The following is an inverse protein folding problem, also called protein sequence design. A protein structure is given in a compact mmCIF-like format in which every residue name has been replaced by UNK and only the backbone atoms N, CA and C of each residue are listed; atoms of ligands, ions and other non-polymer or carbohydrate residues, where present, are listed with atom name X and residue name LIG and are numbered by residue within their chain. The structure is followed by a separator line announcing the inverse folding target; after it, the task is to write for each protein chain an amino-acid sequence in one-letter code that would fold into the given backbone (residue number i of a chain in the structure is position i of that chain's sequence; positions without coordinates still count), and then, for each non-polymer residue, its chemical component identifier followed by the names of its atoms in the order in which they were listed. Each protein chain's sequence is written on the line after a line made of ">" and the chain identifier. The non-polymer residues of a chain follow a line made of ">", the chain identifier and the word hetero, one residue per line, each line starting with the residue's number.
data_IF_474959280415
#
_entry.id   IF_474959280415
#
_cell.length_a   1.000
_cell.length_b   1.000
_cell.length_c   1.000
_cell.angle_alpha   90.00
_cell.angle_beta   90.00
_cell.angle_gamma   90.00
#
_symmetry.space_group_name_H-M   'P 1'
#
loop_
_entity.id
_entity.type
_entity.pdbx_description
1 polymer ?
#
# COMPACT_ATOMS: atom_id res chain seq x y z
N UNK A 1 1.34 -16.50 -26.45
CA UNK A 1 1.71 -17.06 -24.71
C UNK A 1 2.53 -15.81 -24.05
N UNK A 2 2.69 -15.46 -23.18
CA UNK A 2 3.70 -14.43 -23.17
C UNK A 2 4.46 -14.63 -22.16
N UNK A 3 6.14 -14.66 -22.25
CA UNK A 3 7.06 -14.61 -21.49
C UNK A 3 7.44 -13.77 -20.96
N UNK A 4 7.75 -14.17 -19.40
CA UNK A 4 7.73 -12.72 -18.43
C UNK A 4 9.19 -12.93 -17.56
N UNK A 5 9.98 -12.27 -17.62
CA UNK A 5 11.33 -12.15 -17.05
C UNK A 5 10.73 -11.32 -15.83
N UNK A 6 11.22 -11.43 -14.16
CA UNK A 6 10.74 -10.78 -13.22
C UNK A 6 12.15 -9.82 -13.06
N UNK A 7 12.09 -8.87 -12.55
CA UNK A 7 13.11 -8.33 -11.51
C UNK A 7 12.40 -7.71 -10.37
N UNK A 8 12.55 -8.03 -9.23
CA UNK A 8 12.14 -7.56 -7.84
C UNK A 8 13.47 -6.89 -7.12
N UNK A 9 13.11 -5.87 -6.41
CA UNK A 9 14.01 -4.54 -5.83
C UNK A 9 13.25 -4.27 -4.65
N UNK A 10 13.88 -3.59 -3.95
CA UNK A 10 12.98 -3.25 -2.51
C UNK A 10 13.66 -1.48 -2.51
N UNK A 11 13.86 -1.08 -3.66
CA UNK A 11 13.95 0.54 -3.66
C UNK A 11 13.42 0.94 -5.04
N UNK A 12 12.29 1.34 -5.06
CA UNK A 12 11.83 2.10 -5.93
C UNK A 12 12.36 3.25 -6.99
N UNK A 13 13.25 3.98 -6.53
CA UNK A 13 14.10 4.39 -7.47
C UNK A 13 14.76 3.96 -8.52
N UNK A 14 15.85 2.57 -8.24
CA UNK A 14 16.04 1.90 -9.45
C UNK A 14 14.72 1.22 -10.27
N UNK A 15 13.71 0.84 -10.08
CA UNK A 15 12.73 1.16 -11.06
C UNK A 15 12.15 2.23 -11.61
N UNK A 16 11.96 3.23 -11.43
CA UNK A 16 12.27 4.90 -11.77
C UNK A 16 13.30 4.93 -13.11
N UNK A 17 14.90 4.26 -12.74
CA UNK A 17 15.55 4.29 -13.72
C UNK A 17 15.25 3.66 -14.77
N UNK A 18 15.56 2.54 -14.75
CA UNK A 18 15.11 0.93 -15.60
C UNK A 18 13.85 1.58 -16.71
N UNK A 19 12.91 1.96 -15.71
CA UNK A 19 12.21 2.35 -16.94
C UNK A 19 12.09 3.46 -17.62
N UNK A 20 12.97 4.93 -17.12
CA UNK A 20 13.35 5.84 -17.79
C UNK A 20 14.40 5.49 -18.99
N UNK A 21 15.26 4.89 -18.56
CA UNK A 21 15.92 4.03 -19.80
C UNK A 21 15.79 3.17 -20.77
N UNK A 22 14.36 2.16 -20.80
CA UNK A 22 13.85 1.40 -21.71
C UNK A 22 14.46 0.17 -21.43
N UNK A 23 14.91 -0.43 -20.14
CA UNK A 23 15.38 -1.79 -19.46
C UNK A 23 14.48 -2.13 -19.08
N UNK A 24 13.15 -1.65 -18.62
CA UNK A 24 11.65 -2.36 -18.13
C UNK A 24 10.70 -1.92 -19.13
N UNK A 25 9.80 -2.49 -19.19
CA UNK A 25 8.61 -2.25 -19.90
C UNK A 25 7.53 -1.92 -19.25
N UNK A 26 7.56 -3.27 -18.02
CA UNK A 26 6.09 -2.76 -17.03
C UNK A 26 6.90 -2.47 -15.46
N UNK A 27 6.22 -2.09 -14.71
CA UNK A 27 6.99 -1.85 -13.50
C UNK A 27 5.56 -1.73 -12.41
N UNK A 28 5.76 -2.39 -10.94
CA UNK A 28 4.88 -2.29 -10.02
C UNK A 28 5.16 -1.67 -9.17
N UNK A 29 5.04 -0.04 -8.95
CA UNK A 29 5.46 0.79 -8.17
C UNK A 29 4.62 1.81 -7.23
N UNK A 30 4.99 2.66 -6.01
CA UNK A 30 4.21 2.93 -5.56
C UNK A 30 3.72 4.18 -6.05
N UNK A 31 1.88 4.35 -6.11
CA UNK A 31 1.01 5.35 -6.62
C UNK A 31 1.68 7.12 -6.81
N UNK A 32 2.46 7.34 -5.90
CA UNK A 32 3.19 8.58 -5.85
C UNK A 32 3.84 8.62 -6.51
N UNK A 33 5.14 7.49 -6.59
CA UNK A 33 5.99 7.21 -7.67
C UNK A 33 5.88 7.62 -9.17
N UNK A 34 4.84 6.92 -9.31
CA UNK A 34 4.32 7.22 -10.89
C UNK A 34 3.78 8.32 -11.66
N UNK A 35 3.09 9.04 -10.56
CA UNK A 35 3.15 10.61 -10.97
C UNK A 35 4.49 10.99 -11.32
N UNK A 36 5.56 10.71 -10.19
CA UNK A 36 6.59 11.69 -10.65
C UNK A 36 7.06 11.19 -11.27
N UNK A 37 7.22 9.88 -12.24
CA UNK A 37 7.93 9.21 -13.38
C UNK A 37 6.95 10.33 -14.38
N UNK A 38 6.09 10.24 -14.56
CA UNK A 38 5.02 10.31 -15.58
C UNK A 38 5.22 12.07 -15.87
N UNK A 39 5.60 12.94 -15.17
CA UNK A 39 6.38 13.80 -15.53
C UNK A 39 8.22 13.49 -15.89
N UNK A 40 8.61 12.99 -15.49
CA UNK A 40 10.22 12.53 -15.96
C UNK A 40 10.23 12.04 -16.81
N UNK A 41 9.77 11.58 -17.07
CA UNK A 41 9.32 10.50 -18.67
C UNK A 41 8.88 11.56 -19.71
N UNK A 42 8.11 12.34 -19.33
CA UNK A 42 7.29 13.64 -20.89
C UNK A 42 6.26 13.04 -20.77
N UNK A 43 5.71 12.00 -19.62
CA UNK A 43 4.39 11.51 -20.09
C UNK A 43 4.49 10.11 -20.75
N UNK A 44 5.75 9.35 -20.91
CA UNK A 44 5.70 8.27 -21.47
C UNK A 44 5.48 6.75 -20.50
N UNK A 45 4.51 7.11 -19.84
CA UNK A 45 4.10 6.18 -18.82
C UNK A 45 2.31 5.85 -18.79
N UNK A 46 2.07 4.85 -19.01
CA UNK A 46 0.29 4.71 -18.48
C UNK A 46 0.11 3.87 -17.23
N UNK A 47 -0.83 3.78 -16.61
CA UNK A 47 -0.82 3.20 -15.77
C UNK A 47 -1.86 2.32 -16.16
N UNK A 48 -1.66 1.06 -15.80
CA UNK A 48 -2.59 0.20 -16.67
C UNK A 48 -3.67 -0.67 -15.47
N UNK A 49 -3.46 -0.54 -13.89
CA UNK A 49 -4.48 -1.06 -12.97
C UNK A 49 -3.91 -0.41 -11.56
N UNK A 50 -4.57 -0.07 -10.87
CA UNK A 50 -4.23 -0.21 -9.64
C UNK A 50 -4.34 -2.00 -8.42
N UNK A 51 -2.79 -2.03 -8.25
CA UNK A 51 -2.35 -3.63 -7.74
C UNK A 51 -2.81 -3.68 -6.36
N UNK A 52 -2.57 -2.54 -5.38
CA UNK A 52 -3.06 -2.30 -4.09
C UNK A 52 -3.51 -1.44 -3.69
N UNK A 53 -4.47 -1.33 -2.81
CA UNK A 53 -5.42 -0.40 -2.28
C UNK A 53 -4.29 0.06 -1.02
N UNK A 54 -5.54 0.59 0.13
CA UNK A 54 -4.73 0.72 1.82
C UNK A 54 -3.99 -0.43 2.08
N UNK A 55 -2.98 -0.23 2.88
CA UNK A 55 -2.46 -1.09 3.74
C UNK A 55 -2.08 -0.53 5.03
N UNK A 56 -2.59 0.27 5.26
CA UNK A 56 -2.31 1.19 6.65
C UNK A 56 -3.25 1.08 7.86
N UNK A 57 -2.75 0.85 9.09
CA UNK A 57 -3.28 0.04 10.37
C UNK A 57 -2.75 1.11 11.42
N UNK A 58 -4.01 1.31 12.48
CA UNK A 58 -3.57 2.14 13.97
C UNK A 58 -3.32 0.62 14.19
N UNK A 59 -2.66 0.83 15.34
CA UNK A 59 -2.06 -1.23 15.99
C UNK A 59 -2.21 -0.08 17.76
N UNK A 60 -2.52 -1.16 18.65
CA UNK A 60 -2.86 -0.55 19.44
C UNK A 60 -3.09 -1.69 20.64
N UNK A 61 -2.67 -1.32 22.20
CA UNK A 61 -3.45 -2.45 22.80
C UNK A 61 -4.72 -1.77 23.95
N UNK A 62 -5.21 -0.82 23.48
CA UNK A 62 -6.23 0.35 23.91
C UNK A 62 -7.43 -0.32 22.94
N UNK A 63 -7.89 -1.21 23.54
CA UNK A 63 -9.29 -1.70 23.06
C UNK A 63 -10.67 -0.32 22.80
N UNK A 64 -10.13 0.85 23.47
CA UNK A 64 -11.13 2.34 23.39
C UNK A 64 -11.26 2.58 22.69
N UNK A 65 -9.80 2.16 21.41
CA UNK A 65 -9.72 3.03 20.26
C UNK A 65 -10.38 2.50 19.01
N UNK A 66 -11.40 3.16 18.12
CA UNK A 66 -12.22 2.28 17.62
C UNK A 66 -12.06 3.09 16.62
N UNK A 67 -11.84 4.43 16.12
CA UNK A 67 -11.80 5.37 15.06
C UNK A 67 -10.75 6.31 15.10
N UNK A 68 -10.62 6.78 13.70
CA UNK A 68 -9.68 8.00 13.82
C UNK A 68 -9.89 9.15 14.93
N UNK A 69 -11.19 9.18 15.08
CA UNK A 69 -11.51 10.24 16.24
C UNK A 69 -10.84 10.05 17.77
N UNK A 70 -10.82 9.10 18.09
CA UNK A 70 -10.42 8.02 19.57
C UNK A 70 -9.11 8.75 19.32
N UNK A 71 -8.20 9.11 18.30
CA UNK A 71 -6.96 9.60 18.53
C UNK A 71 -6.53 10.73 19.12
N UNK A 72 -7.76 11.51 19.55
CA UNK A 72 -7.52 12.76 19.88
C UNK A 72 -6.27 13.03 21.45
N UNK A 73 -5.80 14.23 21.70
CA UNK A 73 -4.79 13.69 22.79
C UNK A 73 -4.16 12.73 22.81
N UNK A 74 -3.43 11.71 22.22
CA UNK A 74 -2.69 10.55 22.27
C UNK A 74 -1.37 11.18 21.41
N UNK A 75 -0.50 10.18 21.47
CA UNK A 75 1.01 10.34 20.74
C UNK A 75 0.60 8.95 19.43
N UNK A 76 1.15 9.20 18.25
CA UNK A 76 0.77 8.16 17.35
C UNK A 76 2.01 7.92 16.96
N UNK A 77 2.98 7.10 16.66
CA UNK A 77 4.34 6.20 16.20
C UNK A 77 4.22 6.16 14.40
N UNK A 78 4.65 6.96 13.39
CA UNK A 78 4.65 6.63 12.07
C UNK A 78 5.53 6.75 11.02
N UNK A 79 5.76 6.18 10.13
CA UNK A 79 6.54 6.29 9.09
C UNK A 79 6.15 7.89 7.80
N UNK A 80 6.96 7.66 7.05
CA UNK A 80 6.59 9.08 6.41
C UNK A 80 6.56 10.37 6.17
N UNK A 81 7.33 10.88 7.04
CA UNK A 81 7.18 12.26 7.19
C UNK A 81 7.57 13.20 5.87
N UNK A 82 6.59 13.88 5.45
CA UNK A 82 6.69 14.64 3.67
C UNK A 82 6.35 13.66 2.46
N UNK A 83 5.40 12.48 3.08
CA UNK A 83 4.88 11.38 1.87
C UNK A 83 3.90 11.42 2.38
N UNK A 84 2.98 10.53 1.46
CA UNK A 84 1.73 10.01 1.33
C UNK A 84 1.02 9.66 2.98
N UNK A 85 2.23 8.37 3.77
CA UNK A 85 1.01 8.16 4.57
C UNK A 85 0.73 9.64 5.97
N UNK A 86 1.83 10.76 6.20
CA UNK A 86 1.56 11.70 6.77
C UNK A 86 0.03 12.63 6.12
N UNK A 87 0.33 12.75 5.02
CA UNK A 87 -0.85 13.64 4.36
C UNK A 87 -2.14 12.92 4.78
N UNK A 88 -2.08 11.65 4.07
CA UNK A 88 -3.89 10.45 4.76
C UNK A 88 -4.23 10.31 5.83
N UNK A 89 -2.76 10.54 6.92
CA UNK A 89 -3.39 10.75 8.53
C UNK A 89 -3.55 12.21 8.80
N UNK A 90 -3.35 13.13 8.34
CA UNK A 90 -3.25 14.81 8.35
C UNK A 90 -4.90 15.13 7.64
N UNK A 91 -5.11 14.27 6.76
CA UNK A 91 -6.62 14.45 6.24
C UNK A 91 -7.68 13.89 6.89
N UNK A 92 -7.49 12.77 7.31
CA UNK A 92 -8.18 11.48 8.08
C UNK A 92 -8.52 12.20 9.88
N UNK A 93 -7.45 12.98 10.28
CA UNK A 93 -7.27 13.47 11.32
C UNK A 93 -8.34 14.86 11.10
N UNK A 94 -8.25 15.27 10.13
CA UNK A 94 -9.14 16.79 10.27
C UNK A 94 -10.82 16.06 9.80
N UNK A 95 -10.57 16.04 8.31
CA UNK A 95 -11.84 15.17 8.77
C UNK A 95 -12.90 13.79 10.06
N UNK A 96 -12.53 14.00 10.42
CA UNK A 96 -12.85 13.38 11.57
C UNK A 96 -12.67 14.58 13.04
N UNK A 97 -12.93 15.88 12.25
CA UNK A 97 -13.11 16.57 12.95
C UNK A 97 -11.95 17.12 14.29
N UNK A 98 -10.69 16.76 14.20
CA UNK A 98 -9.30 16.90 14.98
C UNK A 98 -8.84 18.29 13.92
N UNK A 99 -8.49 18.62 15.10
CA UNK A 99 -7.20 20.11 14.80
C UNK A 99 -5.74 19.75 14.45
N UNK A 100 -5.47 20.70 14.01
CA UNK A 100 -3.62 20.26 14.32
C UNK A 100 -3.23 20.17 15.37
N UNK A 101 -2.63 19.34 16.09
CA UNK A 101 -1.66 19.28 17.09
C UNK A 101 -3.05 18.70 18.34
N UNK A 102 -3.97 18.24 18.05
CA UNK A 102 -4.50 17.34 18.92
C UNK A 102 -4.32 16.14 18.86
N UNK A 103 -3.45 15.30 18.15
CA UNK A 103 -2.77 14.26 17.98
C UNK A 103 -1.35 14.74 17.52
N UNK A 104 -0.67 13.80 18.45
CA UNK A 104 1.29 14.06 18.02
C UNK A 104 1.45 13.46 17.92
N UNK A 105 1.78 13.35 16.62
CA UNK A 105 2.50 12.77 15.49
C UNK A 105 4.01 12.46 15.48
N UNK A 106 4.56 11.58 15.54
CA UNK A 106 5.90 11.08 16.12
C UNK A 106 6.39 10.16 14.98
N UNK A 107 7.54 10.92 13.81
CA UNK A 107 7.91 10.12 12.74
C UNK A 107 9.03 9.39 13.16
N UNK A 108 9.55 8.49 12.78
CA UNK A 108 10.41 6.99 12.83
C UNK A 108 11.03 7.13 11.29
N UNK A 109 11.88 6.48 11.09
CA UNK A 109 12.76 6.16 9.79
C UNK A 109 12.05 5.15 9.22
N UNK A 110 12.22 4.06 9.95
CA UNK A 110 11.53 3.00 9.42
C UNK A 110 10.55 2.12 10.05
N UNK A 111 9.61 1.39 9.40
CA UNK A 111 7.76 0.69 9.90
C UNK A 111 8.92 -0.08 10.76
N UNK A 112 9.92 -0.86 10.85
CA UNK A 112 10.62 -1.79 11.73
C UNK A 112 11.17 -1.33 13.22
N UNK A 113 11.57 0.19 13.14
CA UNK A 113 11.39 1.08 14.49
C UNK A 113 9.92 0.93 15.21
N UNK A 114 8.77 1.74 14.32
CA UNK A 114 7.52 1.88 15.02
C UNK A 114 7.13 0.54 15.51
N UNK A 115 7.26 -0.87 15.01
CA UNK A 115 6.72 -2.06 15.51
C UNK A 115 8.03 -2.33 16.48
N UNK A 116 9.16 -2.41 16.63
CA UNK A 116 10.11 -2.41 18.06
C UNK A 116 9.31 -1.45 19.20
N UNK A 117 9.33 -0.30 18.82
CA UNK A 117 8.69 0.53 20.00
C UNK A 117 7.34 0.65 20.77
N UNK A 118 6.35 -0.39 19.64
CA UNK A 118 5.22 -1.11 19.99
C UNK A 118 5.46 -2.06 20.77
N UNK A 119 6.59 -2.78 20.51
CA UNK A 119 6.78 -4.06 21.05
C UNK A 119 7.29 -4.23 23.08
N UNK A 120 8.46 -2.76 22.51
CA UNK A 120 8.79 -2.30 24.38
C UNK A 120 7.77 -1.87 25.05
N UNK A 121 6.80 -0.79 24.65
CA UNK A 121 6.25 -0.03 25.18
C UNK A 121 4.47 -0.69 24.75
N UNK A 122 3.77 -1.49 25.09
CA UNK A 122 2.65 -1.94 25.21
C UNK A 122 1.47 -1.00 24.89
N UNK A 123 1.40 -0.09 25.72
CA UNK A 123 0.81 1.15 25.60
C UNK A 123 1.07 2.32 24.58
N UNK A 124 1.85 2.22 23.94
CA UNK A 124 2.60 2.68 22.46
C UNK A 124 1.33 2.62 21.41
N UNK A 125 0.66 3.88 20.47
CA UNK A 125 0.27 3.75 19.11
C UNK A 125 0.96 4.02 18.05
N UNK A 126 0.78 2.71 17.14
CA UNK A 126 1.52 3.37 16.04
C UNK A 126 0.78 2.83 14.83
N UNK A 127 0.97 3.53 13.79
CA UNK A 127 0.69 2.96 12.59
C UNK A 127 1.55 2.60 11.60
N UNK A 128 1.03 1.31 11.02
CA UNK A 128 2.10 0.33 10.49
C UNK A 128 1.43 0.14 9.33
N UNK A 129 2.25 -0.21 8.29
CA UNK A 129 1.85 -0.94 7.19
C UNK A 129 1.62 -2.71 7.25
N UNK A 130 1.21 -2.88 6.29
CA UNK A 130 0.94 -4.66 6.02
C UNK A 130 2.43 -5.09 5.47
N UNK A 131 3.14 -5.85 5.58
CA UNK A 131 3.38 -6.96 6.53
C UNK A 131 3.58 -6.59 8.10
N UNK A 132 3.60 -5.84 8.44
CA UNK A 132 4.67 -5.21 9.57
C UNK A 132 3.38 -5.36 10.99
N UNK A 133 2.36 -4.32 10.67
CA UNK A 133 1.11 -4.49 11.51
C UNK A 133 0.70 -5.89 12.19
N UNK A 134 0.62 -6.91 11.18
CA UNK A 134 0.08 -7.94 11.69
C UNK A 134 1.70 -8.58 12.45
N UNK A 135 2.89 -8.42 12.05
CA UNK A 135 4.14 -9.02 12.57
C UNK A 135 3.84 -8.52 13.89
N UNK A 136 4.09 -7.49 14.20
CA UNK A 136 4.02 -6.55 15.66
C UNK A 136 2.71 -7.35 16.83
N UNK A 137 1.50 -7.41 15.93
CA UNK A 137 0.74 -8.20 16.56
C UNK A 137 1.14 -9.56 17.01
N UNK A 138 1.63 -10.27 16.12
CA UNK A 138 2.20 -11.88 16.28
C UNK A 138 3.58 -11.57 17.20
N UNK A 139 4.20 -10.64 17.09
CA UNK A 139 5.37 -11.01 18.26
C UNK A 139 4.75 -10.25 19.67
N UNK A 140 3.33 -9.55 19.93
CA UNK A 140 3.21 -9.63 21.29
C UNK A 140 1.58 -9.24 21.01
N UNK A 141 0.97 -10.43 21.50
CA UNK A 141 -0.58 -10.19 21.50
C UNK A 141 -1.67 -9.58 22.18
N UNK A 142 -1.03 -8.69 23.02
CA UNK A 142 -1.77 -7.59 23.51
C UNK A 142 -1.98 -6.16 22.21
N UNK A 143 -0.99 -6.60 21.07
CA UNK A 143 -1.69 -5.31 19.79
C UNK A 143 -2.35 -5.73 19.37
N UNK A 144 -3.11 -5.10 18.77
CA UNK A 144 -4.62 -5.21 17.84
C UNK A 144 -4.27 -4.32 16.72
N UNK A 145 -4.81 -4.31 15.55
CA UNK A 145 -5.22 -3.64 14.15
C UNK A 145 -6.49 -3.07 14.53
N UNK A 146 -6.70 -1.49 15.47
CA UNK A 146 -7.65 -1.48 15.81
C UNK A 146 -8.52 -0.20 14.96
N UNK A 147 -7.84 0.11 13.78
CA UNK A 147 -8.62 1.07 13.09
C UNK A 147 -7.85 0.68 11.26
N UNK A 148 -8.36 0.32 10.63
CA UNK A 148 -8.00 0.14 9.67
C UNK A 148 -8.61 1.76 8.53
N UNK A 149 -7.33 2.53 8.20
CA UNK A 149 -7.10 3.68 7.68
C UNK A 149 -7.65 3.78 6.09
N UNK A 150 -7.90 2.44 5.64
CA UNK A 150 -8.57 2.17 4.13
C UNK A 150 -10.12 2.47 4.48
N UNK A 151 -10.74 1.59 5.44
CA UNK A 151 -11.96 1.82 6.00
C UNK A 151 -12.18 3.20 6.28
N UNK A 152 -11.52 3.92 6.78
CA UNK A 152 -12.26 5.16 7.61
C UNK A 152 -11.50 6.31 6.39
N UNK A 153 -10.77 5.73 5.12
CA UNK A 153 -11.34 6.62 4.42
C UNK A 153 -12.07 6.25 3.42
N UNK A 154 -12.51 5.69 3.16
CA UNK A 154 -13.76 5.05 2.29
C UNK A 154 -15.17 5.46 2.71
N UNK A 155 -14.98 5.73 4.27
CA UNK A 155 -16.02 6.25 4.42
C UNK A 155 -16.55 7.47 4.45
N UNK A 156 -15.30 8.21 4.24
CA UNK A 156 -15.52 10.01 4.14
C UNK A 156 -15.69 10.03 2.62
N UNK A 157 -15.27 8.68 1.65
CA UNK A 157 -15.28 9.19 0.55
C UNK A 157 -16.36 8.67 -0.45
N UNK A 158 -17.71 8.16 0.04
CA UNK A 158 -18.29 7.09 -0.50
C UNK A 158 -19.05 7.87 -1.94
N UNK A 159 -18.79 9.13 -2.08
CA UNK A 159 -19.68 10.15 -2.79
C UNK A 159 -19.41 10.46 -4.26
N UNK A 160 -17.84 10.67 -4.31
CA UNK A 160 -16.52 10.74 -4.62
C UNK A 160 -15.54 9.52 -5.62
N UNK A 161 -15.99 8.33 -5.36
CA UNK A 161 -15.81 7.20 -5.58
C UNK A 161 -13.77 6.99 -5.52
N UNK A 162 -13.44 8.09 -4.36
CA UNK A 162 -12.05 8.19 -4.36
C UNK A 162 -11.66 7.37 -3.10
N UNK A 163 -10.04 6.50 -3.54
CA UNK A 163 -9.71 5.09 -2.74
C UNK A 163 -8.40 5.58 -2.12
N UNK A 164 -8.10 4.94 -1.17
CA UNK A 164 -6.84 5.23 -0.84
C UNK A 164 -5.93 3.81 -1.38
N UNK A 165 -5.26 4.45 -2.31
CA UNK A 165 -3.76 3.67 -3.19
C UNK A 165 -2.35 3.92 -3.00
N UNK A 166 -1.86 2.63 -2.92
CA UNK A 166 -0.97 2.44 -2.36
C UNK A 166 0.03 2.07 -3.39
N UNK A 167 -0.30 1.27 -4.94
CA UNK A 167 0.36 0.67 -5.74
C UNK A 167 -0.19 0.70 -6.92
N UNK A 168 0.33 0.97 -7.74
CA UNK A 168 0.28 0.60 -9.26
C UNK A 168 0.89 -0.04 -10.56
N UNK A 169 0.49 -0.51 -11.57
CA UNK A 169 1.15 -0.97 -12.33
C UNK A 169 1.33 -0.59 -13.73
N UNK A 170 2.46 -0.03 -14.24
CA UNK A 170 2.61 0.92 -15.07
C UNK A 170 3.16 0.35 -16.25
N UNK A 171 3.25 1.07 -17.44
CA UNK A 171 3.44 0.58 -18.64
C UNK A 171 4.30 1.39 -19.16
N UNK A 172 5.45 1.69 -19.96
CA UNK A 172 6.15 2.45 -21.25
C UNK A 172 4.87 2.52 -21.98
N UNK A 173 4.64 3.88 -22.13
CA UNK A 173 3.41 4.11 -23.49
C UNK A 173 4.12 4.03 -25.03
N UNK A 174 5.03 4.22 -25.13
CA UNK A 174 5.56 3.37 -26.22
C UNK A 174 5.32 2.11 -26.64
N UNK A 175 6.29 1.25 -25.65
CA UNK A 175 6.09 -0.24 -25.75
C UNK A 175 4.32 -0.62 -25.26
N UNK A 176 3.56 -0.25 -24.97
CA UNK A 176 2.13 -0.19 -24.74
C UNK A 176 1.45 0.01 -26.21
N UNK A 177 2.23 1.25 -27.58
CA UNK A 177 1.33 1.51 -28.70
C UNK A 177 1.47 0.37 -29.65
N UNK A 178 3.05 -0.45 -29.32
CA UNK A 178 3.85 -1.57 -30.47
C UNK A 178 3.21 -2.42 -29.74
N UNK A 179 3.14 -2.85 -28.13
CA UNK A 179 2.39 -4.59 -28.44
C UNK A 179 1.27 -4.56 -27.17
N UNK A 180 -0.09 -3.62 -28.01
CA UNK A 180 -1.20 -4.04 -27.30
C UNK A 180 -1.94 -5.68 -26.60
N UNK A 181 -1.76 -6.10 -27.90
CA UNK A 181 -2.46 -7.71 -27.36
C UNK A 181 -1.34 -8.42 -26.57
N UNK A 182 -0.09 -8.25 -26.38
CA UNK A 182 0.72 -8.50 -25.20
C UNK A 182 0.19 -8.32 -23.85
N UNK A 183 0.08 -7.16 -23.98
CA UNK A 183 -0.31 -6.10 -22.74
C UNK A 183 -2.01 -6.56 -21.99
N UNK A 184 -2.65 -6.80 -23.59
CA UNK A 184 -3.89 -7.07 -22.69
C UNK A 184 -3.71 -8.63 -21.99
N UNK A 185 -2.98 -9.74 -22.74
CA UNK A 185 -2.56 -10.69 -21.98
C UNK A 185 -1.95 -10.75 -21.02
N UNK A 186 -1.30 -9.90 -20.55
CA UNK A 186 -0.73 -9.51 -19.39
C UNK A 186 -1.03 -9.37 -18.18
N UNK A 187 -2.73 -8.00 -18.61
CA UNK A 187 -3.68 -7.87 -17.54
C UNK A 187 -4.66 -8.73 -17.05
N UNK A 188 -4.78 -9.73 -18.07
CA UNK A 188 -5.91 -10.61 -17.74
C UNK A 188 -4.74 -11.85 -17.17
N UNK A 189 -3.66 -12.35 -17.05
CA UNK A 189 -2.50 -12.87 -16.45
C UNK A 189 -2.08 -11.90 -15.42
N UNK A 190 -2.54 -10.92 -14.83
CA UNK A 190 -1.75 -10.13 -13.54
C UNK A 190 -3.01 -10.66 -13.08
N UNK A 191 -4.38 -9.94 -13.55
CA UNK A 191 -5.80 -10.43 -13.07
C UNK A 191 -6.08 -11.41 -12.23
N UNK A 192 -5.85 -12.76 -12.84
CA UNK A 192 -6.01 -14.17 -12.48
C UNK A 192 -4.92 -14.44 -11.35
N UNK A 193 -4.11 -14.00 -11.52
CA UNK A 193 -2.68 -14.11 -10.40
C UNK A 193 -3.08 -13.03 -8.67
N UNK A 194 -3.27 -12.02 -9.25
CA UNK A 194 -4.53 -11.43 -8.02
C UNK A 194 -5.38 -11.49 -7.28
N UNK A 195 -6.28 -11.98 -8.16
CA UNK A 195 -7.31 -13.39 -7.28
C UNK A 195 -6.94 -14.63 -7.13
N UNK A 196 -6.03 -15.24 -7.24
CA UNK A 196 -5.26 -16.32 -7.01
C UNK A 196 -4.64 -16.09 -5.67
N UNK A 197 -4.07 -15.02 -5.57
CA UNK A 197 -3.23 -14.60 -4.17
C UNK A 197 -4.45 -14.28 -3.52
N UNK A 198 -5.43 -13.74 -3.65
CA UNK A 198 -6.58 -13.72 -2.51
C UNK A 198 -7.24 -14.59 -2.11
N UNK A 199 -7.85 -15.67 -3.09
CA UNK A 199 -8.57 -17.22 -3.00
C UNK A 199 -7.99 -18.01 -2.16
N UNK A 200 -6.11 -18.59 -2.63
CA UNK A 200 -5.40 -19.05 -1.95
C UNK A 200 -4.03 -18.79 -0.65
N UNK A 201 -4.76 -18.22 0.13
CA UNK A 201 -3.58 -17.62 0.82
C UNK A 201 -2.58 -18.18 0.99
N UNK A 202 -3.58 -19.67 2.16
CA UNK A 202 -2.16 -20.82 2.41
C UNK A 202 -0.93 -20.92 1.29
N UNK A 203 -1.19 -21.36 -0.01
CA UNK A 203 -0.29 -21.47 -1.24
C UNK A 203 0.05 -20.33 -1.24
N UNK A 204 -0.12 -18.83 -1.96
CA UNK A 204 0.16 -17.55 -1.80
C UNK A 204 1.52 -17.09 -0.85
N UNK A 205 0.96 -17.59 0.83
CA UNK A 205 1.74 -17.76 1.63
C UNK A 205 3.43 -18.07 1.69
N UNK A 206 3.05 -19.43 1.04
CA UNK A 206 4.40 -20.46 0.57
C UNK A 206 5.45 -19.59 -0.21
N UNK A 207 4.68 -19.52 -1.62
CA UNK A 207 5.26 -18.63 -2.42
C UNK A 207 6.13 -17.22 -1.72
N UNK A 208 5.37 -16.76 -1.54
CA UNK A 208 5.72 -14.96 -1.15
C UNK A 208 7.05 -15.33 -0.18
N UNK A 209 7.01 -16.58 0.76
CA UNK A 209 8.01 -16.46 1.78
C UNK A 209 9.19 -17.14 1.02
N UNK A 210 8.81 -18.37 0.06
CA UNK A 210 9.81 -18.94 -0.72
C UNK A 210 10.88 -17.24 -1.99
N UNK A 211 9.69 -16.57 -2.35
CA UNK A 211 10.41 -15.43 -2.99
C UNK A 211 10.94 -14.57 -2.32
N UNK A 212 11.14 -14.47 -0.93
CA UNK A 212 11.75 -13.56 -0.26
C UNK A 212 11.38 -11.97 0.36
N UNK A 213 9.90 -12.03 -0.42
CA UNK A 213 9.16 -10.68 0.38
C UNK A 213 8.65 -10.74 1.32
N UNK A 214 8.45 -11.76 1.92
CA UNK A 214 7.53 -11.59 3.62
C UNK A 214 8.97 -12.93 4.34
N UNK A 215 9.33 -12.63 5.39
CA UNK A 215 10.35 -13.46 5.96
C UNK A 215 9.72 -15.09 6.70
N UNK A 216 8.57 -15.46 6.94
CA UNK A 216 7.85 -16.42 7.18
C UNK A 216 6.48 -16.46 6.73
N UNK A 217 6.54 -18.11 6.02
CA UNK A 217 4.87 -18.31 5.82
C UNK A 217 3.69 -17.91 6.59
N UNK A 218 4.35 -18.52 7.53
CA UNK A 218 3.09 -17.94 8.59
C UNK A 218 2.77 -16.26 8.78
N UNK A 219 3.36 -15.16 8.81
CA UNK A 219 2.83 -14.41 9.05
C UNK A 219 2.28 -13.48 7.24
N UNK A 220 3.18 -14.31 6.53
CA UNK A 220 2.41 -13.86 5.39
C UNK A 220 0.88 -14.35 5.32
N UNK A 221 0.72 -15.66 5.70
CA UNK A 221 -0.65 -16.10 5.80
C UNK A 221 -1.62 -15.10 6.29
N UNK A 222 -1.17 -14.69 7.94
CA UNK A 222 -1.85 -13.36 8.20
C UNK A 222 -2.60 -11.99 8.10
N UNK A 223 -1.60 -12.07 7.45
CA UNK A 223 -0.51 -10.36 6.56
C UNK A 223 -1.84 -10.72 5.20
N UNK A 224 -1.60 -11.53 4.80
CA UNK A 224 -2.39 -11.37 2.97
C UNK A 224 -3.79 -10.78 2.96
N UNK A 225 -4.73 -11.15 3.63
CA UNK A 225 -6.06 -10.97 3.76
C UNK A 225 -6.16 -9.42 4.30
N UNK A 226 -5.25 -8.81 4.39
CA UNK A 226 -5.12 -7.94 5.05
C UNK A 226 -4.05 -6.11 4.06
N UNK A 227 -3.74 -7.22 3.06
CA UNK A 227 -3.12 -6.35 1.70
C UNK A 227 -3.93 -6.08 0.43
N UNK A 228 -4.91 -5.92 0.87
CA UNK A 228 -5.69 -5.14 -0.13
C UNK A 228 -5.11 -5.44 -1.73
N UNK A 229 -4.90 -6.80 -2.31
CA UNK A 229 -3.80 -7.10 -3.24
C UNK A 229 -5.43 -7.15 -4.31
N UNK A 230 -5.58 -6.70 -5.63
CA UNK A 230 -6.52 -6.43 -6.19
C UNK A 230 -5.79 -6.23 -7.83
N UNK A 231 -7.06 -6.20 -8.74
CA UNK A 231 -6.29 -5.92 -10.44
C UNK A 231 -7.76 -4.77 -10.68
N UNK A 232 -7.38 -3.53 -10.34
CA UNK A 232 -8.64 -2.73 -10.84
C UNK A 232 -8.56 -1.62 -11.91
N UNK A 233 -9.02 -1.90 -12.78
CA UNK A 233 -8.59 -0.85 -14.40
C UNK A 233 -9.77 -0.39 -14.78
N UNK A 234 -9.55 0.66 -15.77
CA UNK A 234 -11.15 0.90 -16.58
C UNK A 234 -11.42 2.05 -16.05
N UNK A 235 -12.39 2.37 -15.89
CA UNK A 235 -13.15 3.69 -15.30
C UNK A 235 -12.93 3.33 -13.74
N UNK A 236 -13.01 2.21 -13.01
CA UNK A 236 -13.13 2.35 -11.56
C UNK A 236 -12.05 2.73 -11.21
N UNK A 237 -10.54 2.54 -11.79
CA UNK A 237 -9.23 2.87 -11.45
C UNK A 237 -9.38 3.90 -11.51
N UNK A 238 -9.85 5.06 -12.52
CA UNK A 238 -9.79 6.60 -12.89
C UNK A 238 -10.25 7.34 -11.94
N UNK A 239 -11.60 6.61 -11.66
CA UNK A 239 -12.55 7.37 -10.12
C UNK A 239 -11.91 7.04 -8.97
N UNK A 240 -10.98 6.26 -8.60
CA UNK A 240 -9.91 6.21 -7.54
C UNK A 240 -8.82 6.43 -7.54
N UNK A 241 -7.84 6.91 -8.63
CA UNK A 241 -6.85 7.73 -8.77
C UNK A 241 -7.19 9.09 -9.01
N UNK A 242 -8.33 9.33 -9.36
CA UNK A 242 -8.82 11.33 -9.84
C UNK A 242 -9.05 11.91 -8.24
N UNK A 243 -9.62 11.30 -7.59
CA UNK A 243 -9.66 10.94 -5.95
C UNK A 243 -8.76 11.70 -5.44
N UNK A 244 -7.81 10.65 -5.48
CA UNK A 244 -6.66 10.27 -4.48
C UNK A 244 -5.42 11.46 -4.86
N UNK A 245 -4.95 11.62 -5.90
CA UNK A 245 -4.02 12.40 -6.83
C UNK A 245 -4.40 13.67 -6.90
#
# INVERSE_FOLDING_TARGET
>A
ENHYEFTMTGAADELVGKIASGDLDIALIPANVASVLYTKTQKNVTVLDINTLGVLYVVASDDSITSVADLKGKTVYMTGKGTTPEYVMNYLLKENGLAAGDVDLQFKSEATEVASLLKENPDAIGVLPQPFATAACIQNEALKPVVDLTEAWNALNQDSGSMLVTGVTIVRSDFLRENRAPIQMFLEDHKESAQYAVDHVDETAELVAAAGIVEKAPIAKKALPYCNIVCMTGQEMKDALSGYL
#
